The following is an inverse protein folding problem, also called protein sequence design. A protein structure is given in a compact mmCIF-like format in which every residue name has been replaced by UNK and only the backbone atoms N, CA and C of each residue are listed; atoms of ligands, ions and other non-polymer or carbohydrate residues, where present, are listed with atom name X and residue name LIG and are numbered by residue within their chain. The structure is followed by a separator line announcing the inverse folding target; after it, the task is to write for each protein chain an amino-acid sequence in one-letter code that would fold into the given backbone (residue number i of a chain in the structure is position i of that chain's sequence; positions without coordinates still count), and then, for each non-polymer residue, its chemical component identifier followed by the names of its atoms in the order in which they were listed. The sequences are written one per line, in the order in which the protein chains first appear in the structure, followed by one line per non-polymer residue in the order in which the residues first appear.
data_IF_918980202134
#
_entry.id   IF_918980202134
#
_cell.length_a   1.000
_cell.length_b   1.000
_cell.length_c   1.000
_cell.angle_alpha   90.00
_cell.angle_beta   90.00
_cell.angle_gamma   90.00
#
_symmetry.space_group_name_H-M   'P 1'
#
loop_
_entity.id
_entity.type
_entity.pdbx_description
1 polymer ?
#
# COMPACT_ATOMS: atom_id res chain seq x y z
N UNK A 1 -23.56 19.34 15.47
CA UNK A 1 -23.57 18.58 14.59
C UNK A 1 -22.17 18.99 13.91
N UNK A 2 -21.71 19.86 13.72
CA UNK A 2 -20.07 20.37 13.77
C UNK A 2 -18.86 19.35 14.14
N UNK A 3 -19.17 18.66 15.78
CA UNK A 3 -18.34 18.39 16.29
C UNK A 3 -18.38 16.93 15.96
N UNK A 4 -19.92 16.29 15.86
CA UNK A 4 -19.92 14.89 14.93
C UNK A 4 -19.30 15.05 13.46
N UNK A 5 -19.03 15.49 12.71
CA UNK A 5 -18.99 15.72 11.47
C UNK A 5 -17.68 15.67 11.94
N UNK A 6 -16.43 16.20 12.48
CA UNK A 6 -14.87 15.89 12.96
C UNK A 6 -14.64 14.93 13.48
N UNK A 7 -15.81 13.95 14.34
CA UNK A 7 -15.59 12.51 14.76
C UNK A 7 -15.37 11.79 13.83
N UNK A 8 -16.96 11.93 13.15
CA UNK A 8 -16.92 10.63 11.99
C UNK A 8 -15.60 11.14 10.73
N UNK A 9 -15.38 11.85 10.73
CA UNK A 9 -14.43 12.27 9.34
C UNK A 9 -15.28 12.65 7.96
N UNK A 10 -16.82 13.13 7.85
CA UNK A 10 -17.39 13.04 7.30
C UNK A 10 -17.04 14.73 6.07
N UNK A 11 -17.49 15.00 5.34
CA UNK A 11 -17.40 16.55 4.47
C UNK A 11 -18.49 17.24 4.91
N UNK A 12 -19.80 16.52 5.39
CA UNK A 12 -20.67 17.49 5.32
C UNK A 12 -21.84 16.68 6.41
N UNK A 13 -22.52 17.43 7.41
CA UNK A 13 -23.70 16.34 7.67
C UNK A 13 -24.75 17.26 7.71
N UNK A 14 -26.05 16.90 7.14
CA UNK A 14 -26.98 17.56 6.94
C UNK A 14 -28.30 16.52 7.36
N UNK A 15 -29.23 17.23 8.07
CA UNK A 15 -30.56 17.06 8.23
C UNK A 15 -31.66 17.57 7.75
N UNK A 16 -32.64 16.90 7.21
CA UNK A 16 -33.58 16.76 6.51
C UNK A 16 -34.97 16.63 6.83
N UNK A 17 -35.91 17.63 6.80
CA UNK A 17 -37.36 17.59 7.40
C UNK A 17 -38.13 16.42 6.48
N UNK A 18 -39.29 16.06 7.30
CA UNK A 18 -40.07 15.08 6.72
C UNK A 18 -40.41 15.81 5.11
N UNK A 19 -40.04 16.89 4.73
CA UNK A 19 -40.92 17.60 3.81
C UNK A 19 -39.47 17.59 2.42
N UNK A 20 -38.34 17.01 2.99
CA UNK A 20 -37.03 17.09 2.16
C UNK A 20 -36.26 18.40 2.46
N UNK A 21 -36.41 19.69 3.24
CA UNK A 21 -35.89 20.39 3.04
C UNK A 21 -35.08 20.43 4.36
N UNK A 22 -33.85 21.51 4.16
CA UNK A 22 -32.44 21.06 5.15
C UNK A 22 -32.64 22.12 6.02
N UNK A 23 -32.99 21.30 7.47
CA UNK A 23 -33.45 21.91 8.96
C UNK A 23 -32.32 22.68 9.46
N UNK A 24 -31.54 21.17 9.44
CA UNK A 24 -30.00 21.82 9.74
C UNK A 24 -28.81 21.32 9.11
N UNK A 25 -27.66 21.96 8.65
CA UNK A 25 -26.59 21.21 8.18
C UNK A 25 -25.22 22.12 8.93
N UNK A 26 -24.28 21.16 8.58
CA UNK A 26 -22.74 22.05 8.78
C UNK A 26 -22.23 23.03 7.74
N UNK A 27 -23.10 22.80 6.27
CA UNK A 27 -22.51 23.59 5.42
C UNK A 27 -23.74 24.45 5.40
N UNK A 28 -23.02 25.59 5.77
CA UNK A 28 -24.44 26.64 5.98
C UNK A 28 -25.33 27.12 4.89
N UNK A 29 -24.59 27.19 3.69
CA UNK A 29 -25.21 27.52 2.40
C UNK A 29 -26.41 26.64 2.36
N UNK A 30 -26.65 25.22 2.37
CA UNK A 30 -27.13 24.54 2.01
C UNK A 30 -28.72 24.51 2.85
N UNK A 31 -28.84 25.16 3.76
CA UNK A 31 -29.92 25.56 4.52
C UNK A 31 -30.42 25.97 3.75
N UNK A 32 -32.21 25.45 3.80
CA UNK A 32 -33.34 25.56 3.20
C UNK A 32 -33.36 25.09 1.75
N UNK A 33 -32.33 24.47 1.45
CA UNK A 33 -32.89 23.80 -0.25
C UNK A 33 -33.57 22.70 0.29
N UNK A 34 -34.24 22.25 -0.63
CA UNK A 34 -34.75 21.26 -0.64
C UNK A 34 -34.29 20.10 -1.69
N UNK A 35 -33.92 19.16 -1.04
CA UNK A 35 -33.96 17.35 -1.62
C UNK A 35 -34.97 16.83 -1.85
N UNK A 36 -35.96 17.03 -1.35
CA UNK A 36 -38.04 16.47 -2.07
C UNK A 36 -37.72 15.47 -2.85
N UNK A 37 -37.11 15.87 -4.29
CA UNK A 37 -37.46 14.94 -5.66
C UNK A 37 -35.69 14.50 -6.00
N UNK A 38 -34.84 13.95 -4.45
CA UNK A 38 -33.40 13.81 -4.83
C UNK A 38 -33.56 12.49 -4.29
N UNK A 39 -33.07 11.71 -5.28
CA UNK A 39 -32.65 10.06 -5.00
C UNK A 39 -32.22 9.80 -3.12
N UNK A 40 -31.77 10.14 -3.27
CA UNK A 40 -30.57 10.10 -1.99
C UNK A 40 -31.89 10.97 -0.41
N UNK A 41 -32.79 11.01 -0.78
CA UNK A 41 -34.00 11.53 0.21
C UNK A 41 -35.01 10.51 0.25
N UNK A 42 -35.76 10.13 -1.22
CA UNK A 42 -36.65 9.39 -1.50
C UNK A 42 -36.16 7.46 -1.00
N UNK A 43 -34.69 7.45 -1.61
CA UNK A 43 -35.12 6.17 -0.98
C UNK A 43 -34.69 5.68 -0.04
N UNK A 44 -33.96 6.73 1.24
CA UNK A 44 -33.95 7.22 2.55
C UNK A 44 -35.58 6.97 3.10
N UNK A 45 -36.41 7.30 2.56
CA UNK A 45 -37.81 6.93 2.73
C UNK A 45 -38.26 5.91 2.81
N UNK A 46 -38.31 5.11 1.78
CA UNK A 46 -38.18 3.69 1.41
C UNK A 46 -37.80 2.46 2.56
N UNK A 47 -36.16 3.24 3.13
CA UNK A 47 -35.49 1.87 3.60
C UNK A 47 -35.67 2.21 5.13
N UNK A 48 -35.56 0.90 6.17
CA UNK A 48 -34.84 1.07 7.79
C UNK A 48 -33.23 1.48 7.09
N UNK A 49 -32.49 0.98 6.87
CA UNK A 49 -30.94 0.42 6.49
C UNK A 49 -30.74 2.44 5.74
N UNK A 50 -29.04 1.51 6.24
CA UNK A 50 -28.42 2.80 5.30
C UNK A 50 -28.66 3.06 4.40
N UNK A 51 -28.29 4.20 3.50
CA UNK A 51 -28.53 3.90 1.94
C UNK A 51 -27.31 4.98 1.62
N UNK A 52 -26.77 4.16 0.73
CA UNK A 52 -25.42 4.93 -0.16
C UNK A 52 -25.77 5.18 -1.61
N UNK A 53 -26.19 6.33 -1.78
CA UNK A 53 -25.97 7.06 -2.91
C UNK A 53 -24.98 7.81 -3.73
N UNK A 54 -24.82 8.06 -4.86
CA UNK A 54 -23.45 8.91 -5.01
C UNK A 54 -24.66 10.01 -5.91
N UNK A 55 -24.86 10.98 -5.85
CA UNK A 55 -25.18 12.24 -6.74
C UNK A 55 -23.99 13.46 -7.32
N UNK A 56 -24.12 12.89 -8.68
CA UNK A 56 -23.80 14.30 -9.72
C UNK A 56 -23.81 15.69 -10.33
N UNK A 57 -23.01 16.62 -9.17
CA UNK A 57 -23.48 17.90 -9.82
C UNK A 57 -23.32 18.03 -11.30
N UNK A 58 -23.59 19.52 -11.22
CA UNK A 58 -23.91 20.38 -12.90
C UNK A 58 -21.94 20.31 -13.41
N UNK A 59 -21.27 19.75 -12.34
CA UNK A 59 -19.77 20.21 -12.81
C UNK A 59 -18.95 18.60 -13.32
N UNK A 60 -20.20 17.79 -13.84
CA UNK A 60 -19.50 16.13 -13.42
C UNK A 60 -18.64 15.46 -12.71
N UNK A 61 -18.75 15.97 -11.18
CA UNK A 61 -18.43 15.25 -9.71
C UNK A 61 -19.61 14.66 -9.04
N UNK A 62 -18.61 13.64 -8.40
CA UNK A 62 -19.65 12.87 -7.73
C UNK A 62 -19.37 12.99 -6.52
N UNK A 63 -20.60 13.09 -5.78
CA UNK A 63 -20.76 13.86 -4.08
C UNK A 63 -21.31 12.10 -3.61
N UNK A 64 -20.73 11.53 -3.20
CA UNK A 64 -21.39 10.31 -1.60
C UNK A 64 -21.88 10.55 -0.74
N UNK A 65 -23.15 10.05 -0.57
CA UNK A 65 -23.96 10.70 0.96
C UNK A 65 -23.84 9.03 1.04
N UNK A 66 -23.74 8.76 2.92
CA UNK A 66 -25.05 8.02 3.30
C UNK A 66 -26.52 8.92 4.07
N UNK A 67 -27.27 8.18 3.43
CA UNK A 67 -28.27 8.62 4.01
C UNK A 67 -29.52 7.46 5.23
N UNK A 68 -29.86 8.13 6.22
CA UNK A 68 -30.95 7.35 6.95
C UNK A 68 -32.08 8.14 7.36
N UNK A 69 -33.19 7.14 7.16
CA UNK A 69 -34.83 8.04 7.91
C UNK A 69 -34.48 7.92 9.31
N UNK A 70 -34.48 8.99 9.97
CA UNK A 70 -34.58 8.87 11.39
C UNK A 70 -36.05 9.29 11.89
N UNK A 71 -36.22 8.22 13.28
CA UNK A 71 -37.95 8.32 13.52
C UNK A 71 -37.78 8.17 14.92
N UNK A 72 -38.77 8.84 15.70
CA UNK A 72 -38.88 9.55 16.36
C UNK A 72 -40.14 8.62 17.16
N UNK A 73 -40.85 8.46 18.47
CA UNK A 73 -42.17 7.88 18.94
C UNK A 73 -43.20 8.22 18.71
N UNK A 74 -43.05 9.81 17.89
CA UNK A 74 -44.01 10.60 17.38
C UNK A 74 -44.18 10.60 15.51
N UNK A 75 -43.06 9.21 15.22
CA UNK A 75 -43.55 8.86 13.90
C UNK A 75 -41.64 9.74 12.71
N UNK A 76 -42.20 9.19 11.86
CA UNK A 76 -40.60 9.73 10.89
C UNK A 76 -40.69 11.45 11.37
N UNK A 77 -39.33 11.91 11.69
CA UNK A 77 -39.13 13.19 11.70
C UNK A 77 -37.98 13.83 10.92
N UNK A 78 -37.42 12.76 9.58
CA UNK A 78 -37.07 13.27 8.50
C UNK A 78 -36.22 12.39 8.05
N UNK A 79 -34.80 12.45 7.60
CA UNK A 79 -33.46 12.16 6.88
C UNK A 79 -32.17 12.70 7.27
N UNK A 80 -31.15 11.64 7.92
CA UNK A 80 -30.02 12.07 8.03
C UNK A 80 -29.30 11.71 6.84
N UNK A 81 -28.62 12.94 6.17
CA UNK A 81 -27.54 13.10 5.45
C UNK A 81 -25.74 12.69 5.82
N UNK A 82 -25.04 11.90 5.20
CA UNK A 82 -23.53 12.04 6.05
C UNK A 82 -23.11 12.42 4.34
N UNK A 83 -22.04 13.03 4.30
CA UNK A 83 -21.75 13.11 2.61
C UNK A 83 -20.22 12.90 2.84
N UNK A 84 -19.31 11.92 2.49
CA UNK A 84 -18.15 11.49 1.70
C UNK A 84 -17.29 12.33 2.02
N UNK A 85 -16.46 12.73 2.72
CA UNK A 85 -15.19 13.08 2.72
C UNK A 85 -14.02 12.69 1.15
N UNK A 86 -14.39 12.72 -0.01
CA UNK A 86 -13.49 12.22 -1.10
C UNK A 86 -12.00 12.77 -0.53
N UNK A 87 -11.75 13.61 -0.67
CA UNK A 87 -10.09 13.90 -0.25
C UNK A 87 -9.04 13.47 0.81
N UNK A 88 -10.49 13.05 1.70
CA UNK A 88 -9.48 12.24 2.64
C UNK A 88 -9.60 10.87 1.98
N UNK A 89 -10.39 9.92 1.15
CA UNK A 89 -10.46 8.83 1.12
C UNK A 89 -9.48 8.78 -0.40
N UNK A 90 -8.72 9.61 -0.75
CA UNK A 90 -7.72 9.57 -2.43
C UNK A 90 -6.52 9.79 -1.34
N UNK A 91 -6.21 11.00 -0.60
CA UNK A 91 -5.25 10.33 0.40
C UNK A 91 -4.89 9.31 0.83
N UNK A 92 -6.18 8.54 1.87
CA UNK A 92 -5.39 7.42 2.00
C UNK A 92 -5.14 6.54 0.94
N UNK A 93 -5.64 6.20 -0.08
CA UNK A 93 -4.99 5.83 -1.29
C UNK A 93 -4.05 5.69 -1.64
N UNK A 94 -3.28 7.32 -1.98
CA UNK A 94 -1.76 7.43 -2.43
C UNK A 94 -1.42 6.81 -1.10
N UNK A 95 -1.68 6.55 -0.43
CA UNK A 95 -0.40 5.63 0.60
C UNK A 95 -0.34 4.04 0.18
N UNK A 96 -1.42 3.61 -0.51
CA UNK A 96 -1.11 2.16 -0.67
C UNK A 96 -0.69 1.89 -1.91
N UNK A 97 -1.30 2.54 -2.94
CA UNK A 97 -0.81 2.37 -4.55
C UNK A 97 -0.50 3.60 -5.29
N UNK A 98 0.08 3.02 -6.15
CA UNK A 98 0.65 4.55 -7.42
C UNK A 98 -0.43 5.45 -7.54
N UNK A 99 -1.16 4.73 -8.03
CA UNK A 99 -2.95 4.96 -8.37
C UNK A 99 -3.81 4.18 -8.36
N UNK A 100 -5.14 4.94 -7.96
CA UNK A 100 -6.21 4.13 -8.13
C UNK A 100 -7.24 5.04 -8.49
N UNK A 101 -8.21 3.94 -9.29
CA UNK A 101 -8.93 4.65 -9.84
C UNK A 101 -10.65 3.46 -9.65
N UNK A 102 -11.64 4.15 -9.82
CA UNK A 102 -13.17 3.92 -10.22
C UNK A 102 -13.76 4.17 -10.62
N UNK A 103 -14.00 3.61 -11.40
CA UNK A 103 -14.89 3.69 -12.57
C UNK A 103 -16.82 3.19 -12.49
N UNK A 104 -17.54 4.03 -12.96
CA UNK A 104 -19.40 3.94 -13.04
C UNK A 104 -19.31 2.40 -13.75
N UNK A 105 -20.47 2.08 -13.78
CA UNK A 105 -21.10 0.61 -14.84
C UNK A 105 -20.81 1.65 -16.35
N UNK A 106 -21.08 2.71 -16.90
CA UNK A 106 -20.68 3.60 -18.03
C UNK A 106 -19.15 3.54 -18.57
N UNK A 107 -18.37 3.39 -17.66
CA UNK A 107 -16.69 3.27 -17.89
C UNK A 107 -16.35 4.80 -17.76
N UNK A 108 -16.62 5.64 -16.98
CA UNK A 108 -16.78 6.54 -16.45
C UNK A 108 -15.69 6.79 -15.03
N UNK A 109 -14.02 7.51 -14.69
CA UNK A 109 -13.95 7.52 -13.78
C UNK A 109 -14.60 8.14 -12.85
N UNK A 110 -14.92 7.79 -11.74
CA UNK A 110 -15.93 8.40 -10.58
C UNK A 110 -14.79 9.10 -9.49
N UNK A 111 -13.73 8.17 -8.94
CA UNK A 111 -12.88 8.51 -8.15
C UNK A 111 -11.85 8.38 -8.51
N UNK A 112 -10.68 8.61 -8.34
CA UNK A 112 -9.29 8.49 -8.42
C UNK A 112 -8.14 9.70 -7.54
N UNK A 113 -7.12 8.66 -7.44
CA UNK A 113 -5.91 9.53 -6.41
C UNK A 113 -5.18 10.71 -7.26
N UNK A 114 -5.03 10.74 -8.35
CA UNK A 114 -5.84 11.66 -9.68
C UNK A 114 -6.44 12.90 -9.78
N UNK A 115 -6.98 13.79 -9.34
CA UNK A 115 -7.99 14.29 -9.72
C UNK A 115 -8.52 14.84 -10.92
N UNK A 116 -7.54 15.15 -12.04
CA UNK A 116 -7.70 15.13 -13.06
C UNK A 116 -8.40 14.28 -13.80
N UNK A 117 -8.98 13.29 -13.78
CA UNK A 117 -8.21 11.69 -14.52
C UNK A 117 -10.34 12.02 -13.97
N UNK A 118 -10.91 12.49 -12.96
CA UNK A 118 -12.42 12.46 -13.49
C UNK A 118 -13.29 12.73 -14.23
N UNK A 119 -14.14 12.15 -14.41
CA UNK A 119 -15.12 12.13 -15.71
C UNK A 119 -14.73 11.79 -16.68
N UNK A 120 -13.20 11.31 -17.03
CA UNK A 120 -12.86 10.34 -18.04
C UNK A 120 -12.70 8.81 -17.97
N UNK A 121 -12.58 8.54 -19.08
CA UNK A 121 -12.24 7.02 -19.66
C UNK A 121 -10.95 6.54 -18.84
N UNK A 122 -11.14 5.43 -18.44
CA UNK A 122 -9.46 4.75 -17.85
C UNK A 122 -8.20 5.11 -19.36
N UNK A 123 -9.20 4.71 -20.80
CA UNK A 123 -8.28 4.92 -21.53
C UNK A 123 -7.62 6.35 -21.62
N UNK A 124 -8.43 7.47 -21.78
CA UNK A 124 -7.87 8.71 -22.23
C UNK A 124 -7.15 9.22 -20.84
N UNK A 125 -7.69 8.82 -19.89
CA UNK A 125 -6.47 8.85 -18.60
C UNK A 125 -5.20 8.72 -18.09
N UNK A 126 -5.35 6.97 -18.74
CA UNK A 126 -4.02 6.48 -18.55
C UNK A 126 -2.95 6.19 -19.87
N UNK A 127 -3.29 6.78 -21.14
CA UNK A 127 -2.63 6.90 -22.53
C UNK A 127 -2.04 8.23 -22.37
N UNK A 128 -0.82 8.26 -21.41
CA UNK A 128 -0.08 9.20 -21.36
C UNK A 128 1.12 8.52 -22.21
N UNK A 129 1.91 9.05 -23.34
CA UNK A 129 2.53 8.68 -24.18
C UNK A 129 3.32 8.04 -23.16
N UNK A 130 4.44 7.11 -23.55
CA UNK A 130 5.49 6.31 -22.99
C UNK A 130 7.02 7.30 -23.12
N UNK A 131 7.53 7.66 -22.23
CA UNK A 131 8.09 8.59 -21.51
C UNK A 131 9.49 8.96 -22.99
N UNK A 132 9.03 10.38 -23.54
CA UNK A 132 10.16 11.09 -24.43
C UNK A 132 11.55 10.94 -24.67
N UNK A 133 11.89 10.71 -23.21
CA UNK A 133 13.58 10.61 -23.34
C UNK A 133 13.95 9.38 -23.43
N UNK A 134 15.12 9.72 -24.17
CA UNK A 134 15.95 8.16 -24.74
C UNK A 134 16.63 7.13 -23.58
N UNK A 135 17.18 7.89 -22.99
CA UNK A 135 17.28 7.25 -21.72
C UNK A 135 16.40 6.41 -21.08
N UNK A 136 15.42 7.17 -20.46
CA UNK A 136 14.46 6.63 -20.18
C UNK A 136 13.46 5.15 -20.59
N UNK A 137 13.35 5.42 -22.28
CA UNK A 137 12.78 3.90 -23.39
C UNK A 137 14.15 3.45 -23.02
N UNK A 138 15.30 3.51 -22.89
CA UNK A 138 16.67 2.29 -22.61
C UNK A 138 16.18 1.44 -21.47
N UNK A 139 16.03 2.52 -20.50
CA UNK A 139 16.20 2.07 -18.79
C UNK A 139 14.85 1.43 -18.77
N UNK A 140 13.48 1.26 -19.24
CA UNK A 140 12.28 0.91 -19.83
C UNK A 140 12.43 -0.45 -20.58
N UNK A 141 13.05 -0.54 -21.32
CA UNK A 141 13.23 -1.72 -21.96
C UNK A 141 14.19 -2.66 -21.71
N UNK A 142 15.31 -2.13 -20.72
CA UNK A 142 16.42 -2.78 -20.03
C UNK A 142 14.73 -3.48 -18.80
N UNK A 143 14.24 -2.94 -18.54
CA UNK A 143 13.35 -3.24 -17.41
C UNK A 143 12.15 -4.40 -17.97
N UNK A 144 11.98 -4.47 -19.25
CA UNK A 144 10.81 -4.71 -19.83
C UNK A 144 11.55 -6.29 -20.23
N UNK A 145 12.62 -6.81 -19.79
CA UNK A 145 12.94 -8.08 -20.05
C UNK A 145 12.18 -8.89 -19.39
N UNK A 146 10.92 -8.73 -19.06
CA UNK A 146 9.93 -9.94 -18.68
C UNK A 146 8.46 -9.41 -19.64
N UNK A 147 8.77 -10.83 -20.31
CA UNK A 147 7.88 -10.95 -21.37
C UNK A 147 6.52 -10.32 -21.44
N UNK A 148 5.79 -9.81 -20.60
CA UNK A 148 4.43 -9.11 -20.30
C UNK A 148 4.40 -8.04 -20.73
N UNK A 149 3.58 -7.74 -22.08
CA UNK A 149 3.47 -6.38 -21.90
C UNK A 149 2.95 -5.32 -20.98
N UNK A 150 3.11 -4.21 -20.42
CA UNK A 150 3.07 -3.42 -19.67
C UNK A 150 1.33 -2.96 -19.44
N UNK A 151 0.24 -3.21 -18.87
CA UNK A 151 -1.12 -2.92 -18.75
C UNK A 151 -1.35 -1.61 -18.86
N UNK A 152 -0.60 -0.92 -18.42
CA UNK A 152 -0.89 0.91 -18.78
C UNK A 152 0.46 1.53 -18.30
N UNK A 153 0.47 2.70 -18.61
CA UNK A 153 1.30 3.93 -18.05
C UNK A 153 0.96 4.79 -17.48
N UNK A 154 1.36 4.95 -16.13
CA UNK A 154 1.18 5.92 -15.40
C UNK A 154 2.17 7.32 -15.23
N UNK A 155 1.83 8.56 -15.52
CA UNK A 155 2.80 9.31 -15.33
C UNK A 155 3.98 9.05 -16.73
N UNK A 156 3.74 7.85 -17.18
CA UNK A 156 5.00 7.77 -17.96
C UNK A 156 6.07 6.45 -17.95
N UNK A 157 5.57 6.37 -16.70
CA UNK A 157 6.22 4.80 -16.05
C UNK A 157 5.15 3.38 -16.32
N UNK A 158 5.64 2.10 -16.42
CA UNK A 158 4.82 0.94 -17.11
C UNK A 158 4.08 0.39 -15.28
N UNK A 159 3.01 0.11 -15.71
CA UNK A 159 2.37 -0.28 -13.92
C UNK A 159 1.50 -1.58 -14.66
N UNK A 160 1.67 -2.36 -13.12
CA UNK A 160 0.89 -3.47 -12.94
C UNK A 160 -0.41 -2.83 -12.74
N UNK A 161 -1.75 -3.78 -13.32
CA UNK A 161 -3.14 -3.17 -13.22
C UNK A 161 -3.73 -4.24 -12.13
N UNK A 162 -4.46 -4.09 -11.14
CA UNK A 162 -5.10 -5.13 -10.66
C UNK A 162 -6.48 -4.58 -10.17
N UNK A 163 -7.59 -5.56 -11.01
CA UNK A 163 -9.24 -4.97 -10.78
C UNK A 163 -9.52 -5.71 -9.80
N UNK A 164 -10.68 -5.11 -8.95
CA UNK A 164 -11.55 -5.55 -8.18
C UNK A 164 -13.12 -4.66 -8.63
N UNK A 165 -14.34 -5.45 -8.03
CA UNK A 165 -15.45 -5.34 -8.39
C UNK A 165 -16.46 -4.06 -6.94
N UNK A 166 -16.74 -3.55 -7.20
CA UNK A 166 -17.36 -3.08 -6.07
C UNK A 166 -18.86 -3.43 -6.16
N UNK A 167 -19.50 -3.81 -5.03
CA UNK A 167 -20.42 -4.56 -4.91
C UNK A 167 -21.88 -3.77 -4.83
N UNK A 168 -21.25 -2.39 -5.55
CA UNK A 168 -22.45 -1.23 -5.68
C UNK A 168 -22.63 -0.52 -7.06
N UNK A 169 -23.56 -0.65 -8.02
CA UNK A 169 -24.09 0.00 -8.78
C UNK A 169 -23.45 -0.73 -10.11
N UNK A 170 -22.77 -1.66 -9.99
CA UNK A 170 -21.81 -2.49 -11.06
C UNK A 170 -20.42 -1.61 -11.07
N UNK A 171 -20.12 -0.87 -10.55
CA UNK A 171 -18.67 -0.22 -10.11
C UNK A 171 -17.39 -1.04 -10.26
N UNK A 172 -16.25 -0.33 -10.39
CA UNK A 172 -15.12 -1.02 -11.15
C UNK A 172 -14.06 -0.25 -10.18
N UNK A 173 -13.38 -1.04 -9.16
CA UNK A 173 -11.83 -0.24 -8.74
C UNK A 173 -10.44 -0.97 -9.46
N UNK A 174 -10.26 -0.08 -10.04
CA UNK A 174 -8.71 -0.61 -10.62
C UNK A 174 -7.57 0.28 -9.87
N UNK A 175 -6.43 -0.54 -9.30
CA UNK A 175 -5.27 -0.09 -8.42
C UNK A 175 -3.82 -0.55 -9.46
N UNK A 176 -3.27 0.30 -9.46
CA UNK A 176 -2.01 0.32 -10.26
C UNK A 176 -0.75 0.22 -9.29
N UNK A 177 0.28 -0.42 -10.36
CA UNK A 177 1.47 -0.44 -9.08
C UNK A 177 2.69 -0.03 -10.26
N UNK A 178 3.43 0.81 -9.58
CA UNK A 178 4.76 0.78 -10.77
C UNK A 178 5.96 -0.41 -10.91
N UNK A 179 6.16 -0.95 -11.43
CA UNK A 179 7.34 -2.19 -11.71
C UNK A 179 8.55 -1.43 -10.97
N UNK A 180 8.75 -0.63 -10.67
CA UNK A 180 9.85 0.61 -9.99
C UNK A 180 9.75 0.12 -8.89
N UNK A 181 8.57 0.65 -8.16
CA UNK A 181 8.08 0.16 -7.13
C UNK A 181 8.12 -0.92 -6.14
N UNK A 182 7.72 -1.72 -7.22
CA UNK A 182 7.69 -2.96 -6.70
C UNK A 182 9.38 -4.38 -6.59
N UNK A 183 10.16 -3.56 -7.82
CA UNK A 183 11.48 -3.45 -7.76
C UNK A 183 12.31 -3.53 -6.41
N UNK A 184 11.85 -1.86 -6.12
CA UNK A 184 13.15 -1.31 -5.11
C UNK A 184 12.25 -2.18 -3.58
N UNK A 185 11.66 -2.37 -3.22
CA UNK A 185 10.72 -3.50 -2.12
C UNK A 185 11.16 -5.10 -2.13
N UNK A 186 11.23 -5.40 -3.17
CA UNK A 186 12.00 -6.60 -3.37
C UNK A 186 13.48 -6.29 -3.37
N UNK A 187 13.99 -5.57 -3.97
CA UNK A 187 15.64 -5.25 -3.68
C UNK A 187 16.01 -5.44 -2.08
N UNK A 188 15.01 -4.36 -1.49
CA UNK A 188 15.43 -3.81 -0.33
C UNK A 188 15.37 -5.48 0.63
N UNK A 189 14.51 -6.20 0.43
CA UNK A 189 14.16 -7.35 1.30
C UNK A 189 15.55 -8.14 1.06
N UNK A 190 16.36 -8.57 -0.40
CA UNK A 190 16.97 -9.46 -0.72
C UNK A 190 18.28 -8.49 -0.27
N UNK A 191 18.54 -7.32 -0.30
CA UNK A 191 19.88 -7.14 0.40
C UNK A 191 19.73 -6.99 1.69
N UNK A 192 18.21 -6.89 2.46
CA UNK A 192 18.72 -7.53 3.88
C UNK A 192 18.73 -8.48 4.32
N UNK A 193 18.69 -10.21 3.26
CA UNK A 193 19.17 -11.56 3.22
C UNK A 193 20.51 -11.59 2.94
N UNK A 194 20.59 -11.14 1.76
CA UNK A 194 21.98 -10.78 1.58
C UNK A 194 23.18 -10.84 2.62
N UNK A 195 22.94 -9.41 3.30
CA UNK A 195 23.47 -8.94 4.85
C UNK A 195 23.65 -10.26 6.06
N UNK A 196 22.50 -10.80 6.27
CA UNK A 196 22.22 -11.91 7.52
C UNK A 196 22.98 -12.65 7.13
N UNK A 197 23.29 -13.15 5.45
CA UNK A 197 24.20 -14.29 5.31
C UNK A 197 25.43 -14.43 5.24
N UNK A 198 25.67 -12.73 5.06
CA UNK A 198 27.12 -12.40 4.82
C UNK A 198 27.57 -12.03 6.47
N UNK A 199 26.75 -12.06 7.27
CA UNK A 199 27.11 -11.76 8.55
C UNK A 199 27.26 -13.20 9.60
N UNK A 200 26.28 -14.19 9.15
CA UNK A 200 26.26 -15.58 9.73
C UNK A 200 27.68 -16.10 8.85
N UNK A 201 28.11 -16.28 7.72
CA UNK A 201 29.05 -16.79 7.10
C UNK A 201 30.14 -16.16 7.62
N UNK A 202 30.46 -14.69 8.20
CA UNK A 202 31.59 -14.61 9.02
C UNK A 202 31.87 -14.96 10.33
N UNK A 203 30.79 -15.06 10.91
CA UNK A 203 30.26 -15.76 11.91
C UNK A 203 30.55 -17.11 12.45
N UNK A 204 30.41 -17.82 11.30
CA UNK A 204 31.18 -19.02 10.94
C UNK A 204 32.22 -19.39 10.90
N UNK A 205 33.16 -18.45 10.01
CA UNK A 205 34.48 -18.56 9.81
C UNK A 205 35.25 -18.09 10.68
N UNK A 206 34.74 -17.47 11.83
CA UNK A 206 35.34 -16.96 13.02
C UNK A 206 35.56 -18.24 13.56
N UNK A 207 34.32 -18.79 13.79
CA UNK A 207 34.42 -19.95 15.13
C UNK A 207 35.02 -21.20 14.36
N UNK A 208 35.25 -20.94 13.16
CA UNK A 208 35.96 -22.29 12.49
C UNK A 208 37.83 -21.81 12.72
N UNK A 209 37.43 -20.89 12.06
CA UNK A 209 39.45 -20.61 12.71
C UNK A 209 39.85 -20.26 14.13
N UNK A 210 38.67 -20.04 15.15
CA UNK A 210 39.07 -19.54 16.58
C UNK A 210 38.91 -21.39 17.10
N UNK A 211 38.57 -22.44 16.53
CA UNK A 211 38.70 -23.95 16.78
C UNK A 211 39.95 -24.63 16.18
N UNK A 212 40.40 -24.01 14.75
CA UNK A 212 41.71 -24.05 14.08
C UNK A 212 42.94 -24.00 15.39
N UNK A 213 42.89 -22.68 15.58
CA UNK A 213 43.53 -22.15 16.32
C UNK A 213 44.33 -22.79 17.14
N UNK A 214 43.27 -22.81 18.01
CA UNK A 214 42.99 -23.79 19.33
C UNK A 214 43.54 -25.57 19.26
N UNK A 215 42.93 -25.97 18.41
CA UNK A 215 43.83 -27.40 17.88
C UNK A 215 45.01 -27.13 17.63
N UNK A 216 45.78 -26.16 17.02
CA UNK A 216 46.83 -26.31 16.53
C UNK A 216 48.11 -25.73 17.69
N UNK A 217 47.32 -25.34 18.68
CA UNK A 217 48.09 -24.44 19.96
C UNK A 217 48.50 -25.70 21.06
N UNK A 218 47.12 -26.76 21.09
CA UNK A 218 47.44 -28.33 21.73
C UNK A 218 48.68 -29.18 20.74
N UNK A 219 48.29 -29.52 19.39
CA UNK A 219 49.38 -30.07 19.05
C UNK A 219 50.85 -29.49 18.73
N UNK A 220 51.09 -28.49 18.99
CA UNK A 220 52.66 -27.84 19.10
C UNK A 220 53.08 -28.32 20.55
N UNK A 221 52.00 -27.96 21.74
CA UNK A 221 52.38 -28.30 23.16
C UNK A 221 52.55 -29.75 23.07
N UNK A 222 51.75 -30.40 22.40
CA UNK A 222 51.97 -32.25 22.19
C UNK A 222 53.48 -32.81 22.14
N UNK A 223 53.76 -31.81 20.63
CA UNK A 223 55.19 -31.66 19.85
C UNK A 223 56.31 -31.52 20.37
N UNK A 224 56.42 -30.45 20.68
CA UNK A 224 56.80 -29.79 22.14
C UNK A 224 57.95 -30.73 23.47
N UNK A 225 56.68 -31.27 23.98
CA UNK A 225 57.48 -32.18 24.72
C UNK A 225 57.72 -33.45 24.20
N UNK A 226 56.92 -34.34 23.23
CA UNK A 226 57.43 -35.12 22.66
C UNK A 226 59.10 -35.03 22.59
N UNK A 227 59.75 -33.85 21.59
CA UNK A 227 61.18 -33.05 21.56
C UNK A 227 61.82 -33.43 22.77
N UNK A 228 61.19 -32.69 23.97
CA UNK A 228 62.22 -33.12 24.79
C UNK A 228 62.28 -34.17 25.80
N UNK A 229 61.22 -35.27 25.82
CA UNK A 229 61.55 -36.25 26.03
C UNK A 229 62.16 -36.92 24.92
N UNK A 230 62.18 -37.32 23.81
CA UNK A 230 63.45 -37.71 22.81
C UNK A 230 65.08 -37.02 23.28
N UNK A 231 64.73 -35.59 23.27
CA UNK A 231 66.20 -35.34 24.00
C UNK A 231 66.66 -35.79 24.92
N UNK A 232 66.24 -36.07 26.18
CA UNK A 232 66.03 -36.57 27.38
C UNK A 232 66.48 -37.67 27.18
N UNK A 233 65.81 -38.76 26.48
CA UNK A 233 66.20 -40.16 26.15
C UNK A 233 67.47 -40.34 25.45
N UNK A 234 67.92 -39.36 24.32
CA UNK A 234 68.79 -39.38 23.82
C UNK A 234 70.35 -39.36 24.37
N UNK A 235 70.13 -38.61 25.76
CA UNK A 235 71.19 -37.97 26.62
C UNK A 235 71.27 -39.02 27.67
N UNK A 236 70.45 -40.01 28.09
CA UNK A 236 70.35 -41.16 28.64
C UNK A 236 71.60 -42.44 28.05
N UNK A 237 70.57 -42.36 26.68
CA UNK A 237 71.96 -43.48 26.09
C UNK A 237 72.96 -43.08 25.58
N UNK A 238 73.12 -41.61 25.43
CA UNK A 238 74.90 -41.24 25.21
C UNK A 238 76.01 -41.42 26.49
N UNK A 239 75.17 -40.86 28.03
CA UNK A 239 75.43 -41.15 29.06
C UNK A 239 75.63 -43.32 29.11
N UNK A 240 75.13 -43.59 29.25
CA UNK A 240 75.14 -45.33 29.18
C UNK A 240 76.21 -45.72 28.27
N UNK A 241 76.15 -45.36 27.03
CA UNK A 241 77.29 -45.70 25.96
C UNK A 241 78.90 -45.16 26.49
N UNK A 242 78.95 -43.98 27.40
CA UNK A 242 80.26 -43.81 27.56
C UNK A 242 80.76 -44.18 29.24
N UNK A 243 79.88 -45.12 29.85
CA UNK A 243 80.24 -45.63 31.10
C UNK A 243 79.99 -47.32 30.67
N UNK A 244 80.20 -48.00 29.07
CA UNK A 244 80.72 -49.20 28.58
C UNK A 244 82.17 -48.90 28.25
#
# INVERSE_FOLDING_TARGET
LITFKEEISAASLTLLGRDGRVVASTDRESIGVSYATSPVFIEALRSNDNIFNAIEDEANRFRFFYSRRVETQAGLAGVILVEVDLNKFERAWAGISDAVLVTDSEGSIILATEPLWRGKTPQEALFATPATGAIQRAIQATADWNTVPPDAYVSGQAVMRSDGRVAFRGWRISSFTTYSSVRERVNGVLAIEIMVFAILLALAFYFLNRKSTRRMAVAQEESAELRQLNARLQREIAERQRVQ
#
